data_IF_903275451097
#
_entry.id   IF_903275451097
#
_cell.length_a   1.000
_cell.length_b   1.000
_cell.length_c   1.000
_cell.angle_alpha   90.00
_cell.angle_beta   90.00
_cell.angle_gamma   90.00
#
_symmetry.space_group_name_H-M   'P 1'
#
loop_
_entity.id
_entity.type
_entity.pdbx_description
1 polymer ?
#
# COMPACT_ATOMS: atom_id res chain seq x y z
N UNK A 1 12.28 5.78 11.20
CA UNK A 1 12.17 5.19 9.84
C UNK A 1 10.59 5.69 10.36
N UNK A 2 10.34 4.76 9.05
CA UNK A 2 8.97 4.56 9.00
C UNK A 2 8.35 3.85 8.10
N UNK A 3 7.02 2.82 8.28
CA UNK A 3 7.08 1.97 7.44
C UNK A 3 5.34 1.82 7.59
N UNK A 4 4.89 1.41 6.10
CA UNK A 4 3.39 1.40 5.83
C UNK A 4 3.21 0.18 5.32
N UNK A 5 1.81 -0.46 6.15
CA UNK A 5 1.05 -1.50 6.24
C UNK A 5 0.05 -1.33 5.61
N UNK A 6 -0.44 -2.41 4.33
CA UNK A 6 -1.74 -2.22 3.85
C UNK A 6 -2.47 -3.60 4.34
N UNK A 7 -4.20 -2.97 4.31
CA UNK A 7 -4.87 -4.28 4.99
C UNK A 7 -6.20 -4.35 4.45
N UNK A 8 -7.38 -4.94 4.73
CA UNK A 8 -8.47 -5.00 4.22
C UNK A 8 -8.51 -4.83 2.78
N UNK A 9 -7.78 -6.32 2.57
CA UNK A 9 -7.67 -6.37 0.97
C UNK A 9 -9.07 -7.18 0.33
N UNK A 10 -8.83 -6.93 -0.72
CA UNK A 10 -10.12 -7.51 -2.19
C UNK A 10 -9.86 -7.85 -2.89
N UNK A 11 -9.63 -8.74 -3.96
CA UNK A 11 -9.39 -9.07 -5.74
C UNK A 11 -10.97 -8.20 -6.34
N UNK A 12 -11.40 -8.13 -5.58
CA UNK A 12 -12.47 -7.02 -6.36
C UNK A 12 -13.00 -5.66 -5.50
N UNK A 13 -12.60 -4.92 -6.21
CA UNK A 13 -12.36 -3.49 -5.82
C UNK A 13 -14.34 -3.34 -5.10
N UNK A 14 -15.00 -4.18 -6.19
CA UNK A 14 -17.04 -3.50 -6.11
C UNK A 14 -17.26 -4.43 -4.82
N UNK A 15 -16.83 -5.51 -4.50
CA UNK A 15 -17.02 -6.26 -3.27
C UNK A 15 -17.26 -5.48 -2.07
N UNK A 16 -18.93 -5.86 -1.84
CA UNK A 16 -18.87 -5.58 -0.21
C UNK A 16 -18.75 -6.38 0.72
N UNK A 17 -18.19 -5.71 1.60
CA UNK A 17 -17.41 -6.68 2.61
C UNK A 17 -17.96 -6.59 3.64
N UNK A 18 -18.19 -8.09 4.40
CA UNK A 18 -18.71 -8.43 5.91
C UNK A 18 -17.46 -8.57 7.06
N UNK A 19 -16.15 -8.81 6.47
CA UNK A 19 -15.07 -9.01 7.11
C UNK A 19 -13.94 -8.47 7.05
N UNK A 20 -12.47 -8.71 7.39
CA UNK A 20 -11.57 -7.76 7.15
C UNK A 20 -10.51 -8.27 6.07
N UNK A 21 -11.26 -8.98 5.23
CA UNK A 21 -10.44 -9.28 3.81
C UNK A 21 -8.60 -9.79 4.15
N UNK A 22 -8.34 -9.70 2.96
CA UNK A 22 -6.77 -10.54 2.80
C UNK A 22 -5.83 -9.33 3.83
N UNK A 23 -4.68 -9.66 4.84
CA UNK A 23 -3.74 -8.76 5.05
C UNK A 23 -2.61 -8.80 4.16
N UNK A 24 -2.29 -7.56 4.29
CA UNK A 24 -1.34 -6.85 3.24
C UNK A 24 0.05 -6.93 3.63
N UNK A 25 0.99 -6.77 2.67
CA UNK A 25 1.89 -6.14 3.15
C UNK A 25 2.48 -5.32 3.53
N UNK A 26 3.53 -5.09 4.36
CA UNK A 26 4.67 -3.94 4.80
C UNK A 26 5.92 -4.03 3.86
N UNK A 27 5.58 -2.11 3.61
CA UNK A 27 7.25 -1.88 2.98
C UNK A 27 7.75 -0.71 3.80
N UNK A 28 9.43 -0.06 3.77
CA UNK A 28 10.10 0.29 4.15
C UNK A 28 10.99 -0.16 4.29
N UNK A 29 12.18 0.68 4.49
CA UNK A 29 12.26 1.56 5.65
C UNK A 29 12.12 3.11 4.99
N UNK A 30 11.18 3.91 5.06
CA UNK A 30 10.60 5.11 4.58
C UNK A 30 11.28 6.38 5.49
N UNK A 31 11.93 7.41 4.75
CA UNK A 31 12.46 8.96 5.69
C UNK A 31 10.73 9.59 5.73
N UNK A 32 9.61 9.31 4.72
CA UNK A 32 8.16 9.93 4.68
C UNK A 32 7.59 9.41 3.95
N UNK A 33 6.29 9.87 4.35
CA UNK A 33 4.85 9.34 3.60
C UNK A 33 4.05 10.65 3.40
N UNK A 34 3.91 11.03 2.29
CA UNK A 34 3.66 12.24 1.34
C UNK A 34 2.09 11.92 0.87
N UNK A 35 1.27 12.24 1.16
CA UNK A 35 -0.04 12.20 0.41
C UNK A 35 -0.41 13.42 -0.74
N UNK A 36 -0.44 13.08 -1.65
CA UNK A 36 -0.89 14.62 -2.77
C UNK A 36 -2.27 14.29 -3.11
N UNK A 37 -3.17 15.39 -2.96
CA UNK A 37 -4.88 15.19 -3.56
C UNK A 37 -5.46 13.94 -3.18
N UNK A 38 -5.28 13.36 -2.57
CA UNK A 38 -5.87 12.45 -1.51
C UNK A 38 -5.42 11.37 -2.06
N UNK A 39 -5.14 11.17 -3.49
CA UNK A 39 -5.02 9.87 -4.46
C UNK A 39 -3.94 9.07 -4.49
N UNK A 40 -2.46 10.06 -4.50
CA UNK A 40 -1.00 9.52 -4.71
C UNK A 40 -0.18 10.02 -3.40
N UNK A 41 -0.08 8.87 -2.93
CA UNK A 41 1.11 8.48 -1.30
C UNK A 41 2.30 8.28 -2.05
N UNK A 42 3.69 9.03 -2.07
CA UNK A 42 5.18 8.91 -2.23
C UNK A 42 5.61 8.82 -0.64
N UNK A 43 5.96 7.45 -0.87
CA UNK A 43 7.02 7.23 0.34
C UNK A 43 8.82 7.47 -0.11
N UNK A 44 9.19 8.48 0.03
CA UNK A 44 10.16 8.75 0.16
C UNK A 44 11.29 7.78 0.83
N UNK A 45 12.51 7.00 0.09
CA UNK A 45 13.11 6.38 0.52
C UNK A 45 14.81 7.30 1.45
N UNK A 46 15.56 6.17 2.15
CA UNK A 46 16.56 7.82 2.62
C UNK A 46 17.42 7.76 1.74
N UNK A 47 17.42 7.22 0.46
CA UNK A 47 18.33 7.05 -0.66
C UNK A 47 18.08 8.07 -1.92
N UNK A 48 16.78 8.72 -1.43
CA UNK A 48 16.01 9.64 -2.84
C UNK A 48 15.46 8.94 -3.86
N UNK A 49 14.91 7.62 -3.30
CA UNK A 49 13.58 6.71 -4.53
C UNK A 49 12.51 7.60 -3.81
N UNK A 50 11.62 7.39 -4.69
CA UNK A 50 10.28 7.38 -4.23
C UNK A 50 9.38 6.80 -4.80
N UNK A 51 8.66 5.52 -3.62
CA UNK A 51 7.77 4.77 -4.06
C UNK A 51 6.67 5.46 -4.27
N UNK A 52 5.80 5.59 -5.07
CA UNK A 52 4.30 5.24 -5.26
C UNK A 52 3.39 4.28 -5.22
N UNK A 53 2.40 4.76 -4.11
CA UNK A 53 0.94 4.04 -4.24
C UNK A 53 0.10 4.85 -4.91
N UNK A 54 -0.91 4.22 -5.62
CA UNK A 54 -2.43 5.09 -5.85
C UNK A 54 -3.42 4.41 -5.36
N UNK A 55 -4.00 5.58 -4.98
CA UNK A 55 -5.81 5.25 -4.16
C UNK A 55 -6.42 5.19 -6.01
N UNK A 56 -7.17 4.19 -5.94
CA UNK A 56 -8.18 3.93 -7.36
C UNK A 56 -9.67 3.46 -6.34
N UNK A 57 -10.42 3.51 -7.30
CA UNK A 57 -12.02 3.05 -7.14
C UNK A 57 -12.49 4.34 -5.99
N UNK A 58 -11.92 5.51 -5.88
CA UNK A 58 -12.78 6.47 -4.58
C UNK A 58 -11.70 6.14 -3.33
N UNK A 59 -10.96 5.18 -2.66
CA UNK A 59 -10.54 4.77 -1.96
C UNK A 59 -9.62 3.94 -1.01
N UNK A 60 -9.10 3.15 -2.38
CA UNK A 60 -8.52 2.26 -2.38
C UNK A 60 -6.89 1.55 -3.09
N UNK A 61 -5.70 1.34 -2.68
CA UNK A 61 -4.76 1.56 -2.82
C UNK A 61 -4.44 0.12 -3.53
N UNK A 62 -4.10 -0.60 -4.77
CA UNK A 62 -4.44 -1.36 -5.61
C UNK A 62 -2.48 -1.98 -4.94
N UNK A 63 -2.55 -3.06 -5.03
CA UNK A 63 -0.92 -3.47 -5.14
C UNK A 63 -1.33 -5.06 -5.40
N UNK A 64 -0.45 -5.62 -6.47
CA UNK A 64 -0.66 -6.91 -6.81
C UNK A 64 -1.50 -7.83 -6.90
N UNK A 65 -2.25 -7.20 -7.38
CA UNK A 65 -3.80 -7.88 -8.02
C UNK A 65 -4.81 -7.54 -6.59
N UNK A 66 -4.77 -7.05 -5.35
CA UNK A 66 -5.54 -6.77 -4.29
C UNK A 66 -5.53 -5.26 -4.36
N UNK A 67 -7.18 -4.81 -3.74
CA UNK A 67 -7.64 -3.53 -3.45
C UNK A 67 -7.45 -3.39 -1.91
N UNK A 68 -6.81 -2.67 -1.73
CA UNK A 68 -6.60 -2.53 -0.16
C UNK A 68 -7.10 -1.34 0.29
N UNK A 69 -8.19 -1.42 1.33
CA UNK A 69 -9.01 -0.34 1.86
C UNK A 69 -8.00 0.60 2.93
N UNK A 70 -7.36 -0.02 3.60
CA UNK A 70 -6.81 0.90 4.87
C UNK A 70 -5.28 1.18 4.57
N UNK A 71 -4.41 1.87 4.94
CA UNK A 71 -3.11 1.76 5.63
C UNK A 71 -2.91 2.02 6.87
N UNK A 72 -2.15 1.66 7.57
CA UNK A 72 -1.32 2.72 8.32
C UNK A 72 0.02 2.91 8.61
N UNK A 73 0.73 4.21 8.90
CA UNK A 73 1.82 4.81 9.05
C UNK A 73 2.15 4.80 9.95
N UNK A 74 3.92 3.93 9.95
CA UNK A 74 4.33 3.64 11.69
C UNK A 74 5.59 3.38 11.56
N UNK A 75 6.36 3.60 13.11
CA UNK A 75 7.65 3.57 13.36
C UNK A 75 8.08 2.06 13.19
N UNK A 76 9.66 2.19 13.67
CA UNK A 76 10.18 0.88 13.72
C UNK A 76 9.99 0.52 15.38
N UNK A 77 9.64 1.36 16.05
CA UNK A 77 9.48 0.66 17.25
C UNK A 77 8.40 -0.31 17.72
N UNK A 78 7.27 0.25 16.22
CA UNK A 78 5.74 -0.97 16.38
C UNK A 78 6.17 -1.85 15.72
N UNK A 79 6.96 -1.79 14.67
CA UNK A 79 7.62 -2.87 14.03
C UNK A 79 8.58 -3.88 14.42
N UNK A 80 9.59 -3.19 15.40
CA UNK A 80 10.18 -4.12 16.42
C UNK A 80 9.05 -5.15 17.28
N UNK A 81 8.37 -4.50 17.76
CA UNK A 81 7.13 -5.24 19.06
C UNK A 81 6.30 -5.77 18.21
N UNK A 82 6.27 -5.83 16.61
CA UNK A 82 4.74 -6.41 16.53
C UNK A 82 5.89 -8.20 15.66
N UNK A 83 5.24 -8.76 15.11
CA UNK A 83 5.89 -10.11 14.55
C UNK A 83 6.03 -10.01 13.11
N UNK A 84 5.53 -8.36 12.85
CA UNK A 84 5.62 -8.11 11.08
C UNK A 84 7.16 -8.36 10.28
N UNK A 85 6.38 -8.72 9.20
CA UNK A 85 7.62 -8.82 7.97
C UNK A 85 7.69 -7.70 7.03
N UNK A 86 8.60 -7.12 6.80
CA UNK A 86 8.82 -6.35 5.53
C UNK A 86 9.15 -6.30 4.08
N UNK A 87 8.24 -5.78 3.26
CA UNK A 87 8.60 -6.83 2.15
C UNK A 87 9.40 -6.01 0.82
N UNK A 88 10.16 -6.40 -0.15
CA UNK A 88 10.56 -5.14 -1.01
C UNK A 88 9.50 -4.68 -2.07
N UNK A 89 9.19 -3.72 -2.49
CA UNK A 89 8.19 -2.44 -2.40
C UNK A 89 8.79 -2.90 -4.41
N UNK A 90 7.95 -3.18 -5.40
CA UNK A 90 8.31 -3.05 -6.74
C UNK A 90 6.88 -2.33 -7.14
N UNK A 91 7.74 -1.25 -7.90
CA UNK A 91 6.81 -0.07 -8.68
C UNK A 91 5.61 -0.11 -9.52
N UNK A 92 5.80 -1.49 -10.50
CA UNK A 92 5.30 -2.22 -11.22
C UNK A 92 4.07 -2.83 -11.04
N UNK A 93 3.81 -3.23 -9.71
CA UNK A 93 3.36 -3.68 -9.32
C UNK A 93 1.72 -2.92 -8.37
N UNK A 94 2.43 -1.71 -8.15
CA UNK A 94 1.56 -0.73 -7.88
C UNK A 94 0.25 -0.08 -8.87
N UNK A 95 0.80 -0.88 -9.98
CA UNK A 95 0.23 0.29 -11.36
C UNK A 95 -0.91 -1.27 -11.59
N UNK A 96 -2.32 -0.40 -11.98
CA UNK A 96 -3.76 -0.82 -12.12
C UNK A 96 -3.38 -1.82 -13.50
N UNK A 97 -3.40 -3.11 -13.70
CA UNK A 97 -3.70 -3.75 -15.12
C UNK A 97 -4.26 -2.73 -16.31
N UNK A 98 -3.34 -2.79 -17.32
CA UNK A 98 -3.90 -1.72 -18.67
C UNK A 98 -5.00 -3.22 -19.06
N UNK A 99 -6.25 -2.70 -19.35
CA UNK A 99 -7.56 -3.11 -19.71
C UNK A 99 -7.33 -3.34 -20.76
N UNK A 100 -7.00 -4.94 -21.36
CA UNK A 100 -6.75 -5.86 -22.72
C UNK A 100 -7.84 -4.75 -23.67
N UNK A 101 -7.86 -4.06 -24.49
CA UNK A 101 -8.82 -3.68 -25.24
C UNK A 101 -8.97 -5.14 -25.94
N UNK A 102 -10.05 -5.87 -26.15
CA UNK A 102 -10.58 -6.50 -26.39
C UNK A 102 -11.62 -6.35 -27.88
#
# INVERSE_FOLDING_TARGET
MLYIRLFHGRTDPDLDMDDWGSDGTIFGPYGFAHTTYGHLLKLGKPEGQIDELFVHHEDLIYYDGVYYGDWSVFDEQVLKKSQFQVSVFQQDKAKLPEKSCS
#
